data_IF_255172372948
#
_entry.id   IF_255172372948
#
_cell.length_a   1.000
_cell.length_b   1.000
_cell.length_c   1.000
_cell.angle_alpha   90.00
_cell.angle_beta   90.00
_cell.angle_gamma   90.00
#
_symmetry.space_group_name_H-M   'P 1'
#
loop_
_entity.id
_entity.type
_entity.pdbx_description
1 polymer ?
#
# COMPACT_ATOMS: atom_id res chain seq x y z
N UNK A 1 49.51 -1.27 -51.34
CA UNK A 1 50.42 -1.62 -50.10
C UNK A 1 49.34 -2.30 -49.05
N UNK A 2 49.88 -3.09 -48.58
CA UNK A 2 48.87 -4.21 -48.09
C UNK A 2 49.38 -4.30 -46.43
N UNK A 3 48.92 -4.33 -45.77
CA UNK A 3 48.86 -4.44 -44.02
C UNK A 3 47.52 -5.25 -44.07
N UNK A 4 48.26 -6.64 -43.16
CA UNK A 4 47.36 -7.35 -42.71
C UNK A 4 47.50 -6.91 -41.28
N UNK A 5 46.18 -7.51 -40.46
CA UNK A 5 45.69 -7.22 -38.94
C UNK A 5 45.70 -8.91 -38.85
N UNK A 6 46.95 -8.69 -37.81
CA UNK A 6 47.03 -9.91 -37.00
C UNK A 6 46.24 -10.33 -36.03
N UNK A 7 45.25 -11.49 -35.96
CA UNK A 7 44.43 -11.89 -35.14
C UNK A 7 44.85 -12.25 -33.64
N UNK A 8 45.24 -11.82 -32.80
CA UNK A 8 45.72 -12.75 -31.60
C UNK A 8 44.41 -13.65 -31.11
N UNK A 9 44.37 -15.21 -31.07
CA UNK A 9 43.69 -16.09 -30.04
C UNK A 9 44.07 -16.52 -29.18
N UNK A 10 43.38 -15.78 -28.41
CA UNK A 10 43.74 -16.21 -26.55
C UNK A 10 43.14 -17.64 -26.29
N UNK A 11 43.66 -19.08 -26.48
CA UNK A 11 43.13 -19.82 -25.58
C UNK A 11 43.03 -19.82 -24.38
N UNK A 12 41.54 -19.72 -23.96
CA UNK A 12 41.48 -20.42 -22.44
C UNK A 12 41.32 -21.96 -22.16
N UNK A 13 42.79 -22.32 -21.72
CA UNK A 13 42.75 -23.64 -21.15
C UNK A 13 41.35 -24.36 -19.79
N UNK A 14 40.26 -24.80 -19.90
CA UNK A 14 39.50 -25.33 -18.90
C UNK A 14 40.41 -26.44 -18.59
N UNK A 15 40.70 -26.34 -17.04
CA UNK A 15 41.17 -26.77 -16.22
C UNK A 15 39.84 -27.45 -15.66
N UNK A 16 39.64 -28.80 -15.55
CA UNK A 16 38.44 -29.73 -14.68
C UNK A 16 38.99 -29.39 -13.27
N UNK A 17 37.56 -28.92 -12.70
CA UNK A 17 38.16 -29.00 -10.95
C UNK A 17 37.10 -30.28 -10.86
N UNK A 18 37.90 -31.15 -10.12
CA UNK A 18 37.96 -32.25 -9.16
C UNK A 18 36.82 -32.16 -8.61
N UNK A 19 35.91 -32.54 -8.49
CA UNK A 19 34.28 -32.54 -7.61
C UNK A 19 35.40 -33.20 -6.38
N UNK A 20 35.69 -33.06 -4.86
CA UNK A 20 35.75 -33.94 -4.14
C UNK A 20 34.31 -34.50 -3.03
N UNK A 21 33.90 -35.66 -3.25
CA UNK A 21 32.86 -36.35 -2.99
C UNK A 21 33.53 -36.78 -1.27
N UNK A 22 32.98 -35.75 -0.28
CA UNK A 22 32.57 -36.04 0.88
C UNK A 22 31.33 -37.10 1.02
N UNK A 23 32.35 -38.37 1.63
CA UNK A 23 30.96 -39.30 1.96
C UNK A 23 30.85 -39.13 3.13
N UNK A 24 29.38 -37.86 2.91
CA UNK A 24 28.60 -37.72 5.06
C UNK A 24 27.59 -38.98 4.79
N UNK A 25 28.22 -39.78 6.13
CA UNK A 25 27.40 -40.77 6.69
C UNK A 25 26.14 -40.29 6.86
N UNK A 26 24.91 -41.35 6.64
CA UNK A 26 23.31 -41.13 6.72
C UNK A 26 22.92 -41.04 8.21
N UNK A 27 23.13 -40.85 9.23
CA UNK A 27 22.03 -40.54 10.15
C UNK A 27 20.78 -40.47 9.90
N UNK A 28 20.06 -41.62 10.51
CA UNK A 28 18.41 -42.00 10.20
C UNK A 28 17.69 -40.77 10.15
N UNK A 29 16.56 -40.29 10.07
CA UNK A 29 15.43 -39.85 10.13
C UNK A 29 15.09 -38.26 10.84
N UNK A 30 15.51 -37.55 10.45
CA UNK A 30 14.44 -36.47 10.96
C UNK A 30 14.14 -35.84 9.26
N UNK A 31 12.43 -36.22 8.78
CA UNK A 31 11.48 -35.81 8.38
C UNK A 31 11.29 -34.27 8.31
N UNK A 32 11.97 -33.46 7.75
CA UNK A 32 11.73 -32.12 7.39
C UNK A 32 10.64 -32.26 7.00
N UNK A 33 9.33 -32.09 7.52
CA UNK A 33 8.10 -31.71 6.52
C UNK A 33 8.32 -30.01 6.17
N UNK A 34 8.09 -29.99 4.56
CA UNK A 34 7.77 -29.50 3.91
C UNK A 34 6.69 -28.80 4.38
N UNK A 35 6.58 -27.91 5.27
CA UNK A 35 5.46 -26.99 5.78
C UNK A 35 4.85 -26.23 4.41
N UNK A 36 3.71 -27.08 3.46
CA UNK A 36 3.36 -26.23 2.55
C UNK A 36 3.13 -24.76 2.85
N UNK A 37 3.64 -23.89 2.38
CA UNK A 37 3.32 -22.50 2.35
C UNK A 37 2.02 -21.95 2.22
N UNK A 38 1.57 -22.19 3.27
CA UNK A 38 -0.18 -22.09 3.34
C UNK A 38 0.32 -20.11 2.63
N UNK A 39 -0.14 -20.03 1.35
CA UNK A 39 -0.28 -18.65 0.79
C UNK A 39 -1.63 -17.83 1.78
N UNK A 40 -1.09 -16.95 2.22
CA UNK A 40 -1.69 -16.13 3.28
C UNK A 40 -2.42 -15.15 2.32
N UNK A 41 -3.86 -15.26 2.92
CA UNK A 41 -4.83 -14.53 1.89
C UNK A 41 -4.74 -13.18 2.25
N UNK A 42 -5.36 -12.44 1.96
CA UNK A 42 -5.65 -11.29 2.35
C UNK A 42 -6.05 -11.14 3.80
N UNK A 43 -7.24 -11.85 4.17
CA UNK A 43 -8.30 -12.23 4.98
C UNK A 43 -7.03 -12.66 6.17
N UNK A 44 -6.45 -13.64 5.95
CA UNK A 44 -5.85 -14.81 7.01
C UNK A 44 -4.93 -13.30 7.29
N UNK A 45 -4.19 -12.38 6.65
CA UNK A 45 -3.12 -11.33 6.89
C UNK A 45 -3.87 -10.23 7.78
N UNK A 46 -5.25 -9.41 7.15
CA UNK A 46 -6.20 -8.37 7.93
C UNK A 46 -6.14 -9.10 9.04
N UNK A 47 -6.64 -10.80 9.83
CA UNK A 47 -6.80 -11.21 10.97
C UNK A 47 -5.78 -11.11 11.91
N UNK A 48 -4.50 -11.48 11.58
CA UNK A 48 -2.95 -11.87 12.02
C UNK A 48 -2.44 -10.30 12.20
N UNK A 49 -2.99 -9.48 11.34
CA UNK A 49 -2.82 -7.83 11.90
C UNK A 49 -3.68 -7.28 12.93
N UNK A 50 -4.84 -7.21 13.22
CA UNK A 50 -5.61 -6.82 13.94
C UNK A 50 -5.49 -7.75 15.47
N UNK A 51 -5.23 -9.10 15.52
CA UNK A 51 -4.96 -10.10 16.39
C UNK A 51 -3.26 -9.51 17.39
N UNK A 52 -2.09 -9.18 16.32
CA UNK A 52 -0.85 -9.19 16.61
C UNK A 52 -0.20 -7.75 17.34
N UNK A 53 -1.69 -6.57 17.17
CA UNK A 53 -0.83 -5.13 17.41
C UNK A 53 -2.58 -4.70 18.29
N UNK A 54 -3.22 -4.89 18.74
CA UNK A 54 -4.32 -4.22 19.43
C UNK A 54 -3.51 -3.12 20.56
N UNK A 55 -3.27 -2.44 19.82
CA UNK A 55 -2.61 -0.68 20.97
C UNK A 55 -1.41 -0.69 20.97
N UNK A 56 -0.29 -1.24 20.08
CA UNK A 56 1.00 -1.87 20.09
C UNK A 56 1.49 -0.66 19.12
N UNK A 57 0.52 -0.27 17.88
CA UNK A 57 1.13 0.37 16.94
C UNK A 57 0.32 1.88 17.05
N UNK A 58 1.32 3.16 16.42
CA UNK A 58 0.54 4.17 16.03
C UNK A 58 -0.37 4.10 15.23
N UNK A 59 -1.45 4.89 15.24
CA UNK A 59 -2.45 5.45 14.02
C UNK A 59 -1.73 5.21 13.08
N UNK A 60 -0.76 6.26 12.74
CA UNK A 60 0.05 7.10 11.76
C UNK A 60 0.64 5.83 11.26
N UNK A 61 1.21 4.85 12.10
CA UNK A 61 2.12 3.42 11.36
C UNK A 61 0.78 2.59 10.64
N UNK A 62 0.46 2.48 11.25
CA UNK A 62 -1.34 1.51 10.85
C UNK A 62 -1.65 1.97 9.33
N UNK A 63 -1.94 3.50 9.57
CA UNK A 63 -2.15 4.38 7.84
C UNK A 63 -1.16 3.49 6.75
N UNK A 64 -0.01 4.80 7.09
CA UNK A 64 1.12 4.16 6.26
C UNK A 64 1.49 2.69 5.61
N UNK A 65 0.90 1.54 6.80
CA UNK A 65 1.14 0.08 7.06
C UNK A 65 0.40 -0.31 5.66
N UNK A 66 -1.27 -0.20 5.68
CA UNK A 66 -2.15 -0.61 5.55
C UNK A 66 -2.08 0.03 3.56
N UNK A 67 -1.64 1.14 3.48
CA UNK A 67 -1.33 1.98 2.23
C UNK A 67 -0.61 0.83 1.52
N UNK A 68 0.67 0.55 2.18
CA UNK A 68 1.85 0.22 1.21
C UNK A 68 1.81 -1.22 1.10
N UNK A 69 1.20 -1.60 1.47
CA UNK A 69 0.90 -3.22 1.50
C UNK A 69 -0.21 -3.33 0.48
N UNK A 70 -1.27 -2.09 -0.43
CA UNK A 70 -2.39 -2.31 -1.08
C UNK A 70 -1.58 -1.96 -2.47
N UNK A 71 -0.41 -0.95 -2.30
CA UNK A 71 0.33 -0.47 -3.74
C UNK A 71 1.49 -1.10 -3.40
N UNK A 72 2.24 -2.35 -2.70
CA UNK A 72 2.85 -3.61 -3.27
C UNK A 72 2.34 -3.78 -3.93
N UNK A 73 1.23 -4.55 -3.93
CA UNK A 73 0.39 -4.99 -4.79
C UNK A 73 -0.20 -4.97 -6.11
N UNK A 74 0.23 -3.90 -6.36
CA UNK A 74 0.26 -2.43 -8.05
C UNK A 74 1.80 -2.45 -8.45
N UNK A 75 2.60 -2.84 -7.65
CA UNK A 75 4.65 -2.59 -7.68
C UNK A 75 4.65 -1.27 -7.84
N UNK A 76 3.38 -0.46 -7.20
CA UNK A 76 3.93 1.00 -6.95
C UNK A 76 4.48 1.03 -5.93
N UNK A 77 5.67 2.14 -5.50
CA UNK A 77 6.48 2.72 -4.47
C UNK A 77 5.62 2.74 -3.06
N UNK A 78 6.22 2.60 -2.28
CA UNK A 78 5.54 3.09 -0.64
C UNK A 78 5.08 4.55 -0.67
N UNK A 79 4.29 5.24 0.06
CA UNK A 79 4.64 6.29 0.47
C UNK A 79 4.99 6.26 1.86
N UNK A 80 5.36 7.55 1.75
CA UNK A 80 6.42 8.11 3.07
C UNK A 80 4.90 8.82 4.05
N UNK A 81 5.69 8.66 5.59
CA UNK A 81 4.46 9.70 5.90
C UNK A 81 4.78 11.23 6.15
N UNK A 82 3.94 12.18 6.33
CA UNK A 82 4.52 13.56 5.94
C UNK A 82 3.73 14.12 7.37
N UNK A 83 4.43 14.72 8.67
CA UNK A 83 3.83 15.37 9.50
C UNK A 83 2.65 16.47 9.53
N UNK A 84 3.57 17.59 7.84
CA UNK A 84 2.51 18.32 7.75
C UNK A 84 1.31 18.01 7.24
N UNK A 85 0.70 17.48 5.85
CA UNK A 85 -0.10 16.72 5.75
C UNK A 85 -0.78 15.78 7.09
N UNK A 86 -0.17 15.14 8.18
CA UNK A 86 -0.84 14.95 9.27
C UNK A 86 -1.47 16.16 9.72
N UNK A 87 -0.56 16.66 10.26
CA UNK A 87 -1.19 18.49 10.89
C UNK A 87 -2.32 18.90 9.93
N UNK A 88 -2.57 18.79 9.01
CA UNK A 88 -3.23 19.58 8.46
C UNK A 88 -4.78 18.47 8.24
N UNK A 89 -4.83 17.26 8.00
CA UNK A 89 -5.76 15.81 8.45
C UNK A 89 -6.16 15.93 9.63
N UNK A 90 -5.59 16.14 10.96
CA UNK A 90 -5.94 16.86 11.98
C UNK A 90 -6.75 17.76 12.34
N UNK A 91 -6.14 18.67 12.00
CA UNK A 91 -6.89 20.43 11.65
C UNK A 91 -8.26 19.77 10.71
N UNK A 92 -8.55 19.15 9.64
CA UNK A 92 -9.72 19.12 9.27
C UNK A 92 -10.71 18.42 9.89
N UNK A 93 -9.99 17.47 10.50
CA UNK A 93 -10.99 15.62 11.46
C UNK A 93 -11.28 16.92 12.67
N UNK A 94 -10.41 17.45 13.31
CA UNK A 94 -11.07 18.49 14.13
C UNK A 94 -12.60 19.30 13.88
N UNK A 95 -12.61 19.57 12.72
CA UNK A 95 -13.56 20.49 12.35
C UNK A 95 -15.13 19.41 11.83
N UNK A 96 -14.72 18.34 11.72
CA UNK A 96 -15.56 17.33 11.76
C UNK A 96 -16.02 16.55 12.89
N UNK A 97 -15.60 16.92 13.91
CA UNK A 97 -15.82 16.23 15.31
C UNK A 97 -17.18 16.41 15.83
N UNK A 98 -17.38 17.67 15.56
CA UNK A 98 -19.46 18.21 16.05
C UNK A 98 -20.49 17.59 15.20
N UNK A 99 -20.04 17.06 14.03
CA UNK A 99 -21.05 16.52 13.35
C UNK A 99 -20.91 15.48 12.36
N UNK A 100 -19.51 15.34 12.49
CA UNK A 100 -19.00 13.32 11.75
C UNK A 100 -19.85 13.55 10.32
N UNK A 101 -19.97 14.66 9.67
CA UNK A 101 -20.09 14.85 8.02
C UNK A 101 -19.09 14.33 7.32
N UNK A 102 -19.27 13.47 6.09
CA UNK A 102 -18.31 13.28 4.86
C UNK A 102 -18.64 14.34 4.41
N UNK A 103 -17.26 15.37 4.69
CA UNK A 103 -17.37 16.14 3.72
C UNK A 103 -15.53 16.32 3.81
N UNK A 104 -15.30 16.74 1.75
CA UNK A 104 -13.94 17.29 1.94
C UNK A 104 -13.30 18.38 2.45
N UNK A 105 -11.67 18.32 2.45
CA UNK A 105 -11.75 19.60 3.11
C UNK A 105 -11.07 20.78 2.14
N UNK A 106 -11.48 20.02 0.97
CA UNK A 106 -11.05 21.78 -0.35
C UNK A 106 -12.41 21.86 -1.17
N UNK A 107 -12.51 22.70 -1.40
CA UNK A 107 -13.62 23.16 -2.34
C UNK A 107 -13.47 22.19 -4.01
N UNK A 108 -14.56 21.86 -4.21
CA UNK A 108 -14.41 20.85 -5.40
C UNK A 108 -13.35 21.47 -6.63
N UNK A 109 -13.05 22.80 -6.52
CA UNK A 109 -12.35 23.24 -7.83
C UNK A 109 -10.67 23.88 -7.33
N UNK A 110 -10.38 23.43 -6.39
CA UNK A 110 -9.28 23.68 -5.40
C UNK A 110 -8.31 22.77 -4.55
N UNK A 111 -8.11 21.79 -5.68
CA UNK A 111 -7.27 20.10 -5.02
C UNK A 111 -5.87 20.60 -5.08
N UNK A 112 -4.95 21.14 -3.86
CA UNK A 112 -3.92 21.27 -4.01
C UNK A 112 -3.33 19.85 -3.48
N UNK A 113 -4.33 18.94 -2.91
CA UNK A 113 -3.80 17.68 -2.36
C UNK A 113 -4.56 16.28 -2.87
N UNK A 114 -4.27 15.00 -2.90
CA UNK A 114 -5.44 14.92 -2.29
C UNK A 114 -5.92 13.60 -1.48
N UNK A 115 -7.44 13.22 -1.10
CA UNK A 115 -8.28 13.60 0.35
C UNK A 115 -8.94 12.22 -0.05
N UNK A 116 -8.78 11.38 0.89
CA UNK A 116 -9.69 10.27 1.46
C UNK A 116 -10.30 10.08 2.31
N UNK A 117 -12.04 10.39 2.87
CA UNK A 117 -12.69 10.33 4.19
C UNK A 117 -13.70 9.19 3.76
N UNK A 118 -13.43 9.18 5.16
CA UNK A 118 -14.14 7.78 6.17
C UNK A 118 -15.43 8.17 7.25
N UNK A 119 -16.10 7.24 7.66
CA UNK A 119 -17.08 7.38 8.58
C UNK A 119 -17.66 6.12 8.62
N UNK A 120 -17.32 6.29 9.90
CA UNK A 120 -17.98 4.47 10.73
C UNK A 120 -18.72 4.95 11.42
N UNK A 121 -19.70 4.04 12.09
CA UNK A 121 -20.81 4.44 13.49
C UNK A 121 -20.46 3.09 14.46
N UNK A 122 -19.71 4.26 15.46
CA UNK A 122 -19.22 3.71 16.61
C UNK A 122 -17.71 3.74 16.55
N UNK A 123 -16.95 3.64 17.90
CA UNK A 123 -15.91 4.32 17.71
C UNK A 123 -14.91 2.94 17.88
N UNK A 124 -15.18 2.06 17.46
CA UNK A 124 -13.94 1.10 17.09
C UNK A 124 -13.12 1.03 15.75
N UNK A 125 -13.87 1.64 14.80
CA UNK A 125 -13.41 1.71 13.88
C UNK A 125 -12.10 2.24 13.46
N UNK A 126 -10.96 1.36 12.88
CA UNK A 126 -9.33 1.48 13.27
C UNK A 126 -8.58 2.38 11.63
N UNK A 127 -7.69 2.73 11.39
CA UNK A 127 -7.03 3.14 10.06
C UNK A 127 -7.41 2.07 8.78
N UNK A 128 -6.76 0.58 9.87
CA UNK A 128 -6.83 -0.32 8.55
C UNK A 128 -8.56 -0.81 7.90
N UNK A 129 -8.88 -0.42 8.90
CA UNK A 129 -10.51 -0.88 8.03
C UNK A 129 -11.26 0.32 7.48
N UNK A 130 -10.51 1.80 7.64
CA UNK A 130 -10.99 2.67 6.30
C UNK A 130 -10.46 2.73 5.18
N UNK A 131 -8.87 2.03 5.28
CA UNK A 131 -7.99 1.74 4.09
C UNK A 131 -8.54 0.44 3.38
N UNK A 132 -8.91 -0.30 4.07
CA UNK A 132 -9.71 -1.58 3.86
C UNK A 132 -10.86 -1.12 3.01
N UNK A 133 -11.25 -0.36 3.61
CA UNK A 133 -13.11 -0.19 2.59
C UNK A 133 -12.50 0.91 1.60
N UNK A 134 -12.10 1.94 1.57
CA UNK A 134 -10.76 2.44 0.02
C UNK A 134 -10.66 1.04 -0.91
N UNK A 135 -10.23 0.67 -0.40
CA UNK A 135 -9.12 -0.61 -1.24
C UNK A 135 -9.90 -1.36 -2.02
N UNK A 136 -11.36 -1.54 -1.31
CA UNK A 136 -12.33 -3.00 -1.81
C UNK A 136 -13.17 -1.99 -2.94
N UNK A 137 -13.02 -0.95 -3.25
CA UNK A 137 -13.04 -0.07 -4.65
C UNK A 137 -12.43 -0.91 -5.76
N UNK A 138 -11.65 -1.46 -5.72
CA UNK A 138 -10.75 -2.30 -6.72
C UNK A 138 -11.70 -3.12 -7.59
N UNK A 139 -12.77 -3.88 -6.95
CA UNK A 139 -13.41 -4.65 -7.42
C UNK A 139 -14.30 -4.31 -9.22
N UNK A 140 -14.61 -2.37 -8.91
CA UNK A 140 -15.19 -1.73 -9.68
C UNK A 140 -14.55 -0.81 -10.38
N UNK A 141 -13.05 -1.00 -10.48
CA UNK A 141 -12.32 -0.25 -11.60
C UNK A 141 -11.69 -0.80 -12.32
N UNK A 142 -11.76 -0.72 -13.71
CA UNK A 142 -11.49 -1.10 -14.97
C UNK A 142 -10.66 -0.39 -15.31
N UNK A 143 -9.05 -0.88 -15.07
CA UNK A 143 -7.84 -0.82 -15.47
C UNK A 143 -8.02 -0.45 -17.11
N UNK A 144 -8.30 -1.18 -17.73
CA UNK A 144 -8.19 -1.35 -19.36
C UNK A 144 -8.94 -0.18 -19.97
N UNK A 145 -10.16 0.22 -19.72
CA UNK A 145 -10.85 1.16 -20.17
C UNK A 145 -10.85 2.74 -18.86
N UNK A 146 -9.75 2.56 -17.59
CA UNK A 146 -9.82 3.52 -16.86
C UNK A 146 -10.74 4.36 -16.29
N UNK A 147 -11.58 3.68 -15.88
CA UNK A 147 -13.25 4.05 -15.89
C UNK A 147 -13.78 3.03 -14.73
N UNK A 148 -14.52 3.20 -13.85
CA UNK A 148 -15.39 2.93 -12.43
C UNK A 148 -16.54 2.36 -13.00
N UNK A 149 -16.89 1.48 -12.46
CA UNK A 149 -18.09 0.57 -12.99
C UNK A 149 -19.61 1.28 -12.73
N UNK A 150 -20.15 1.67 -13.67
CA UNK A 150 -21.85 2.55 -13.24
C UNK A 150 -22.25 2.55 -11.55
N UNK A 151 -22.46 4.15 -11.13
CA UNK A 151 -23.21 4.10 -9.50
C UNK A 151 -22.51 3.06 -8.80
N UNK A 152 -20.85 3.04 -8.77
CA UNK A 152 -19.86 2.58 -7.86
C UNK A 152 -19.19 4.04 -7.89
N UNK A 153 -18.31 4.17 -6.71
CA UNK A 153 -16.69 4.52 -6.30
C UNK A 153 -15.54 3.88 -6.34
N UNK A 154 -14.30 4.46 -6.99
CA UNK A 154 -13.01 4.01 -7.15
C UNK A 154 -12.06 4.98 -6.89
N UNK A 155 -12.77 6.12 -6.59
CA UNK A 155 -11.97 7.26 -6.16
C UNK A 155 -10.63 7.23 -5.20
N UNK A 156 -10.86 6.41 -4.27
CA UNK A 156 -10.47 6.64 -2.78
C UNK A 156 -9.28 4.97 -3.21
N UNK A 157 -9.80 4.06 -4.15
CA UNK A 157 -8.58 3.00 -4.34
C UNK A 157 -7.59 3.52 -4.81
N UNK A 158 -8.08 4.37 -6.65
CA UNK A 158 -7.51 4.56 -7.58
C UNK A 158 -6.11 5.98 -6.60
N UNK A 159 -6.90 6.53 -5.70
CA UNK A 159 -5.96 7.64 -4.78
C UNK A 159 -4.45 6.68 -4.05
N UNK A 160 -4.85 5.78 -3.15
CA UNK A 160 -4.28 4.91 -2.91
C UNK A 160 -2.94 4.30 -3.48
N UNK A 161 -3.32 3.97 -4.61
CA UNK A 161 -2.49 3.76 -5.97
C UNK A 161 -1.86 4.14 -6.78
N UNK A 162 -2.47 5.67 -6.78
CA UNK A 162 -1.50 6.82 -7.42
C UNK A 162 -0.07 6.63 -7.42
N UNK A 163 0.07 6.51 -8.91
CA UNK A 163 1.95 6.77 -8.67
C UNK A 163 2.63 7.16 -8.89
N UNK A 164 2.41 8.73 -8.90
CA UNK A 164 2.99 9.86 -8.82
C UNK A 164 2.87 10.56 -7.17
N UNK A 165 2.02 9.53 -6.16
CA UNK A 165 1.77 10.16 -5.15
C UNK A 165 2.83 9.99 -4.38
N UNK A 166 3.64 10.16 -3.62
CA UNK A 166 5.11 10.43 -2.69
C UNK A 166 4.77 10.18 -1.43
N UNK A 167 3.57 10.97 -0.26
CA UNK A 167 3.49 11.12 0.71
C UNK A 167 1.93 11.02 1.54
N UNK A 168 1.78 11.07 2.29
CA UNK A 168 0.96 10.48 3.22
C UNK A 168 1.05 11.09 4.29
N UNK A 169 -0.50 11.26 4.94
CA UNK A 169 -0.62 12.17 6.23
C UNK A 169 -1.84 11.95 6.57
N UNK A 170 -2.13 11.40 7.49
CA UNK A 170 -3.76 11.37 8.11
C UNK A 170 -4.29 11.66 9.43
N UNK A 171 -5.50 11.51 9.46
CA UNK A 171 -6.21 11.52 11.26
C UNK A 171 -6.90 10.78 11.47
N UNK A 172 -7.53 10.47 12.59
CA UNK A 172 -8.85 10.00 13.10
C UNK A 172 -9.13 10.67 14.49
N UNK A 173 -10.56 10.96 14.28
CA UNK A 173 -11.23 11.49 15.80
C UNK A 173 -12.63 10.78 15.80
N UNK A 174 -13.17 10.50 17.01
CA UNK A 174 -14.18 10.05 17.43
C UNK A 174 -14.61 11.70 17.39
N UNK A 175 -16.03 11.15 17.32
CA UNK A 175 -16.88 12.52 17.09
C UNK A 175 -17.79 12.75 18.33
N UNK A 176 -18.45 13.72 18.46
CA UNK A 176 -19.29 14.07 19.82
C UNK A 176 -20.31 13.02 20.03
N UNK A 177 -20.81 12.76 18.82
CA UNK A 177 -21.81 11.35 19.05
C UNK A 177 -21.36 9.70 18.94
N UNK A 178 -19.95 9.77 19.37
CA UNK A 178 -19.68 8.65 19.36
C UNK A 178 -19.02 7.75 17.82
N UNK A 179 -19.56 8.37 16.97
CA UNK A 179 -18.72 8.00 15.96
C UNK A 179 -17.74 7.92 14.94
N UNK A 180 -16.99 7.72 14.18
CA UNK A 180 -15.68 7.86 13.93
C UNK A 180 -15.91 8.42 12.49
N UNK A 181 -14.74 9.86 12.50
CA UNK A 181 -14.18 10.10 10.94
C UNK A 181 -13.05 10.29 11.00
N UNK A 182 -12.52 9.71 9.83
CA UNK A 182 -11.27 9.92 9.42
C UNK A 182 -10.67 10.41 8.34
N UNK A 183 -9.81 11.05 7.21
CA UNK A 183 -8.80 11.44 6.58
C UNK A 183 -7.66 10.85 6.23
N UNK A 184 -7.16 11.54 4.70
CA UNK A 184 -5.85 10.69 4.50
C UNK A 184 -5.50 12.18 3.77
N UNK A 185 -4.35 12.85 3.61
CA UNK A 185 -4.33 13.82 2.63
C UNK A 185 -3.37 13.20 1.85
N UNK A 186 -3.08 13.30 0.74
CA UNK A 186 -1.47 12.82 -0.50
C UNK A 186 -1.13 13.89 -0.87
N UNK A 187 -0.06 14.06 -1.04
CA UNK A 187 0.87 14.76 -2.12
C UNK A 187 2.13 14.12 -2.92
N UNK A 188 1.99 14.04 -3.94
CA UNK A 188 1.07 14.86 -4.83
C UNK A 188 -0.32 14.48 -5.00
N UNK A 189 -1.47 14.82 -5.47
CA UNK A 189 -2.45 14.70 -6.07
C UNK A 189 -2.70 13.83 -6.92
N UNK A 190 -3.57 12.49 -6.53
CA UNK A 190 -3.95 11.70 -7.73
C UNK A 190 -5.08 12.11 -8.29
N UNK A 191 -5.68 10.98 -9.03
CA UNK A 191 -7.34 10.99 -9.87
C UNK A 191 -7.24 12.29 -10.58
N UNK A 192 -6.38 12.37 -11.20
CA UNK A 192 -6.58 13.02 -12.76
C UNK A 192 -7.44 13.19 -13.77
N UNK A 193 -8.04 13.74 -13.81
CA UNK A 193 -8.97 13.15 -15.04
C UNK A 193 -8.26 12.62 -16.45
N UNK A 194 -8.71 11.93 -16.95
CA UNK A 194 -8.31 11.13 -18.14
C UNK A 194 -6.76 10.14 -17.75
N UNK A 195 -6.07 10.26 -16.59
CA UNK A 195 -5.16 9.52 -16.25
C UNK A 195 -4.92 8.09 -15.79
N UNK A 196 -4.16 7.41 -15.69
CA UNK A 196 -4.64 5.92 -15.18
C UNK A 196 -3.76 6.10 -13.93
N UNK A 197 -4.18 5.43 -12.66
CA UNK A 197 -3.41 5.13 -11.42
C UNK A 197 -1.96 4.93 -11.48
N UNK A 198 -1.61 3.32 -12.04
CA UNK A 198 -0.58 2.92 -12.28
C UNK A 198 -0.41 2.38 -13.95
#
# INVERSE_FOLDING_TARGET
>A
MKMGVLALFLLLAFLPTQVLSHNFSRTPGVQVQTNTQKQLDNETIYRVSKQLCWGCISESLEFVFAHNLIRAAKFELPLAWNFQLEKYARWWAGQRKGDCKLQHSFPEDDFKLGENIYWGSGSAWRPLDAVTAWASEVKYYKYATNSCEADQMCGHYTQIVWRNTQRLGCARVICDDGDVFMTCNYDPPGNYIGERPY
#
